data_IF_411627048111
#
_entry.id   IF_411627048111
#
_cell.length_a   1.000
_cell.length_b   1.000
_cell.length_c   1.000
_cell.angle_alpha   90.00
_cell.angle_beta   90.00
_cell.angle_gamma   90.00
#
_symmetry.space_group_name_H-M   'P 1'
#
loop_
_entity.id
_entity.type
_entity.pdbx_description
1 polymer ?
#
# COMPACT_ATOMS: atom_id res chain seq x y z
N UNK A 1 2.09 2.39 19.52
CA UNK A 1 3.33 2.43 18.97
C UNK A 1 4.46 1.74 20.10
N UNK A 2 5.40 1.16 20.02
CA UNK A 2 6.35 0.64 20.95
C UNK A 2 7.78 1.30 20.72
N UNK A 3 8.14 1.38 21.96
CA UNK A 3 9.75 1.67 22.14
C UNK A 3 10.78 0.83 22.31
N UNK A 4 11.73 0.25 21.93
CA UNK A 4 12.83 -0.70 22.12
C UNK A 4 14.14 -0.24 21.95
N UNK A 5 15.23 -1.05 22.78
CA UNK A 5 16.68 -0.28 22.64
C UNK A 5 16.94 -0.63 21.34
N UNK A 6 18.05 -0.53 20.69
CA UNK A 6 18.80 -1.61 19.57
C UNK A 6 19.52 -2.95 20.17
N UNK A 7 19.72 -2.88 21.09
CA UNK A 7 20.14 -4.13 21.62
C UNK A 7 19.05 -5.36 21.83
N UNK A 8 17.80 -4.42 22.53
CA UNK A 8 16.80 -5.86 22.68
C UNK A 8 16.15 -5.95 20.88
N UNK A 9 16.06 -4.79 20.19
CA UNK A 9 15.35 -5.43 18.62
C UNK A 9 16.54 -6.19 18.44
N UNK A 10 17.90 -6.45 18.48
CA UNK A 10 18.87 -6.93 17.82
C UNK A 10 18.82 -8.57 18.39
N UNK A 11 18.30 -8.62 19.56
CA UNK A 11 18.20 -10.18 20.08
C UNK A 11 17.24 -10.66 20.15
N UNK A 12 15.90 -9.69 20.02
CA UNK A 12 14.53 -10.36 20.18
C UNK A 12 13.82 -9.66 18.51
N UNK A 13 14.71 -9.80 17.24
CA UNK A 13 14.35 -9.27 16.14
C UNK A 13 12.77 -9.87 15.40
N UNK A 14 13.16 -11.10 15.41
CA UNK A 14 11.79 -11.99 15.15
C UNK A 14 10.73 -11.05 15.30
N UNK A 15 10.39 -11.44 16.81
CA UNK A 15 9.41 -10.96 17.90
C UNK A 15 9.03 -9.82 17.18
N UNK A 16 9.81 -8.94 17.42
CA UNK A 16 9.78 -7.55 17.10
C UNK A 16 9.27 -7.65 15.66
N UNK A 17 9.56 -8.30 14.54
CA UNK A 17 9.20 -8.22 13.09
C UNK A 17 7.74 -8.69 13.42
N UNK A 18 7.24 -10.34 14.19
CA UNK A 18 5.79 -10.64 13.88
C UNK A 18 5.30 -9.73 14.51
N UNK A 19 5.40 -9.45 15.50
CA UNK A 19 4.36 -8.14 16.28
C UNK A 19 4.10 -6.96 15.24
N UNK A 20 5.14 -6.10 14.34
CA UNK A 20 4.28 -5.11 14.03
C UNK A 20 3.58 -5.52 12.67
N UNK A 21 3.81 -6.89 12.14
CA UNK A 21 3.09 -7.77 10.97
C UNK A 21 1.49 -7.77 12.14
N UNK A 22 1.41 -8.25 12.68
CA UNK A 22 -0.21 -8.47 13.37
C UNK A 22 -0.13 -7.33 14.08
N UNK A 23 0.03 -6.48 14.75
CA UNK A 23 -0.43 -5.44 15.30
C UNK A 23 -0.61 -4.09 14.27
N UNK A 24 -0.22 -4.49 12.89
CA UNK A 24 0.05 -3.46 12.16
C UNK A 24 0.39 -1.95 13.11
N UNK A 25 1.24 -1.60 13.45
CA UNK A 25 2.05 -0.90 14.21
C UNK A 25 3.28 -0.85 13.91
N UNK A 26 3.84 0.63 14.49
CA UNK A 26 5.21 1.23 14.30
C UNK A 26 6.20 0.41 15.63
N UNK A 27 6.77 0.13 15.56
CA UNK A 27 7.80 0.17 16.65
C UNK A 27 9.26 0.87 16.37
N UNK A 28 9.23 2.26 17.21
CA UNK A 28 10.66 2.86 17.19
C UNK A 28 11.69 1.81 17.66
N UNK A 29 12.62 2.21 17.39
CA UNK A 29 14.10 2.04 18.07
C UNK A 29 15.37 2.52 18.34
N UNK A 30 15.45 2.71 19.48
CA UNK A 30 16.51 3.89 19.80
C UNK A 30 18.11 3.25 20.21
N UNK A 31 18.91 4.40 19.48
CA UNK A 31 20.51 4.05 18.88
C UNK A 31 21.41 4.50 20.37
N UNK A 32 22.37 4.99 20.86
CA UNK A 32 22.77 5.74 21.75
C UNK A 32 23.87 6.08 21.12
N UNK A 33 24.07 6.09 20.37
CA UNK A 33 25.26 6.85 19.29
C UNK A 33 25.05 7.21 18.00
N UNK A 34 23.42 6.85 17.51
CA UNK A 34 23.16 7.50 16.04
C UNK A 34 21.78 7.83 16.32
N UNK A 35 20.60 7.90 15.25
CA UNK A 35 19.33 8.58 14.80
C UNK A 35 18.33 7.42 15.57
N UNK A 36 17.31 7.66 16.15
CA UNK A 36 16.22 6.63 16.07
C UNK A 36 15.83 5.74 14.66
N UNK A 37 15.54 5.01 14.49
CA UNK A 37 14.70 3.88 13.36
C UNK A 37 13.32 3.52 13.53
N UNK A 38 12.31 3.97 12.47
CA UNK A 38 11.15 2.76 12.59
C UNK A 38 11.31 1.28 11.90
N UNK A 39 10.80 0.45 12.49
CA UNK A 39 10.36 -0.76 11.96
C UNK A 39 8.83 -0.98 11.81
N UNK A 40 8.04 -1.12 10.99
CA UNK A 40 6.67 -1.59 10.41
C UNK A 40 6.53 -2.60 9.48
N UNK A 41 5.52 -2.92 9.83
CA UNK A 41 5.04 -4.04 8.36
C UNK A 41 5.03 -3.43 6.86
N UNK A 42 5.18 -4.54 6.35
CA UNK A 42 5.14 -3.71 4.47
C UNK A 42 4.04 -3.23 4.02
N UNK A 43 2.80 -4.16 4.49
CA UNK A 43 1.51 -3.74 4.38
C UNK A 43 0.96 -2.76 4.89
N UNK A 44 1.36 -1.74 6.24
CA UNK A 44 1.46 -0.59 6.80
C UNK A 44 2.41 0.44 6.08
N UNK A 45 2.88 0.18 5.75
CA UNK A 45 3.90 0.92 4.83
C UNK A 45 3.24 1.53 3.57
N UNK A 46 3.06 0.61 2.81
CA UNK A 46 2.60 0.76 1.62
C UNK A 46 0.91 1.41 1.78
N UNK A 47 0.03 1.25 2.82
CA UNK A 47 -1.04 1.87 3.02
C UNK A 47 -0.92 3.42 3.31
N UNK A 48 0.09 3.66 3.87
CA UNK A 48 0.46 5.05 4.72
C UNK A 48 1.08 5.99 3.51
N UNK A 49 1.74 5.14 2.31
CA UNK A 49 2.29 5.80 1.62
C UNK A 49 1.21 6.00 0.56
N UNK A 50 0.66 4.82 0.37
CA UNK A 50 -1.02 5.66 -0.81
C UNK A 50 -1.86 6.28 -0.36
N UNK A 51 -1.74 6.27 1.27
CA UNK A 51 -2.47 7.74 1.91
C UNK A 51 -2.00 8.92 1.66
N UNK A 52 -0.71 9.25 1.71
CA UNK A 52 0.10 10.10 1.42
C UNK A 52 0.19 10.93 -0.08
N UNK A 53 -0.14 9.53 -0.50
CA UNK A 53 0.09 9.78 -2.39
C UNK A 53 -1.35 10.39 -2.64
N UNK A 54 -2.45 9.69 -2.22
CA UNK A 54 -4.28 10.58 -2.78
C UNK A 54 -4.31 11.54 -1.74
N UNK A 55 -3.51 11.98 -1.18
CA UNK A 55 -3.68 13.27 -0.35
C UNK A 55 -2.71 14.59 -1.00
N UNK A 56 -1.91 14.07 -1.17
CA UNK A 56 -0.63 14.76 -2.16
C UNK A 56 -1.41 16.37 -3.21
N UNK A 57 -2.17 15.61 -3.80
CA UNK A 57 -2.83 16.52 -4.42
C UNK A 57 -4.55 17.47 -3.53
N UNK A 58 -4.19 18.94 -3.48
CA UNK A 58 -5.34 19.45 -2.65
C UNK A 58 -6.71 19.12 -3.71
N UNK A 59 -6.62 18.87 -4.76
CA UNK A 59 -7.91 18.81 -5.50
C UNK A 59 -8.40 17.23 -5.29
N UNK A 60 -7.45 16.05 -5.19
CA UNK A 60 -8.24 15.02 -5.10
C UNK A 60 -8.45 14.62 -3.91
N UNK A 61 -7.41 15.43 -2.50
CA UNK A 61 -8.06 15.20 -1.35
C UNK A 61 -9.35 15.49 -0.85
N UNK A 62 -10.14 16.90 -1.80
CA UNK A 62 -10.67 17.73 -1.60
C UNK A 62 -11.96 16.62 -1.97
N UNK A 63 -11.65 16.37 -3.14
CA UNK A 63 -12.79 15.44 -3.91
C UNK A 63 -13.20 14.18 -3.50
N UNK A 64 -11.68 13.50 -2.68
CA UNK A 64 -12.21 11.78 -1.96
C UNK A 64 -12.88 12.55 -0.49
N UNK A 65 -12.55 13.38 0.08
CA UNK A 65 -13.38 13.59 1.04
C UNK A 65 -15.06 14.31 0.86
N UNK A 66 -14.89 14.87 -0.22
CA UNK A 66 -16.60 15.11 -0.74
C UNK A 66 -16.96 13.19 -0.79
N UNK A 67 -16.40 12.77 -1.66
CA UNK A 67 -16.81 11.36 -2.04
C UNK A 67 -17.58 10.17 -1.07
N UNK A 68 -16.35 10.58 0.29
CA UNK A 68 -16.61 10.17 1.40
C UNK A 68 -17.45 10.41 2.02
N UNK A 69 -17.82 11.13 2.25
CA UNK A 69 -19.38 12.31 2.59
C UNK A 69 -20.74 11.95 2.14
N UNK A 70 -20.47 11.56 0.64
CA UNK A 70 -21.76 11.67 0.15
C UNK A 70 -21.91 9.79 0.62
N UNK A 71 -20.89 8.90 0.08
CA UNK A 71 -21.05 7.26 0.56
C UNK A 71 -21.80 7.97 2.10
N UNK A 72 -20.82 8.04 3.20
CA UNK A 72 -21.51 8.02 4.61
C UNK A 72 -22.90 8.47 4.73
N UNK A 73 -23.72 9.17 3.56
CA UNK A 73 -24.45 9.99 3.73
C UNK A 73 -25.71 8.97 2.47
N UNK A 74 -25.42 7.89 2.21
CA UNK A 74 -26.32 6.70 1.45
C UNK A 74 -26.33 7.77 0.22
N UNK A 75 -25.59 8.98 -0.36
CA UNK A 75 -25.70 9.28 -1.58
C UNK A 75 -25.17 8.62 -2.79
N UNK A 76 -25.15 7.40 -2.42
CA UNK A 76 -24.46 6.32 -3.90
C UNK A 76 -25.27 5.99 -5.46
N UNK A 77 -25.18 5.54 -6.16
CA UNK A 77 -25.52 5.40 -7.25
C UNK A 77 -24.60 4.07 -7.77
N UNK A 78 -25.70 3.00 -7.64
CA UNK A 78 -25.16 1.83 -8.07
C UNK A 78 -25.05 1.76 -9.88
N UNK A 79 -24.07 1.07 -10.24
CA UNK A 79 -24.22 0.78 -11.59
C UNK A 79 -23.17 -0.36 -12.02
N UNK A 80 -23.95 -1.12 -12.99
CA UNK A 80 -23.16 -2.31 -13.44
C UNK A 80 -21.82 -1.81 -14.43
N UNK A 81 -20.97 -2.62 -14.14
CA UNK A 81 -19.83 -2.39 -14.67
C UNK A 81 -19.87 -2.73 -16.26
N UNK A 82 -18.90 -1.90 -16.64
CA UNK A 82 -18.64 -1.78 -18.47
C UNK A 82 -17.74 -2.53 -18.28
N UNK A 83 -17.92 -3.32 -19.39
CA UNK A 83 -17.32 -4.39 -20.05
C UNK A 83 -16.54 -3.40 -20.91
N UNK A 84 -15.00 -3.23 -20.51
CA UNK A 84 -13.87 -3.04 -21.63
C UNK A 84 -13.34 -3.85 -22.74
N UNK A 85 -13.90 -4.43 -23.55
CA UNK A 85 -13.86 -5.54 -24.90
C UNK A 85 -13.55 -4.27 -25.94
N UNK A 86 -12.59 -3.99 -25.79
CA UNK A 86 -12.43 -2.75 -27.26
C UNK A 86 -11.07 -2.14 -27.10
N UNK A 87 -9.94 -3.18 -25.74
CA UNK A 87 -8.45 -2.87 -26.43
C UNK A 87 -8.64 -3.59 -27.46
N UNK A 88 -7.94 -3.42 -29.24
CA UNK A 88 -7.68 -3.84 -30.41
C UNK A 88 -5.96 -4.50 -29.74
N UNK A 89 -6.44 -5.37 -29.78
CA UNK A 89 -5.09 -6.63 -29.78
C UNK A 89 -5.07 -6.85 -31.48
N UNK A 90 -5.19 -6.21 -32.38
CA UNK A 90 -4.87 -5.99 -33.66
C UNK A 90 -2.76 -6.52 -33.58
N UNK A 91 -2.71 -7.95 -32.93
CA UNK A 91 -1.25 -8.45 -32.94
C UNK A 91 -1.62 -9.79 -33.50
N UNK A 92 -2.07 -9.99 -34.47
CA UNK A 92 -1.96 -11.71 -35.36
C UNK A 92 -0.36 -12.03 -35.33
N UNK A 93 0.29 -12.39 -34.33
CA UNK A 93 1.56 -12.63 -34.11
C UNK A 93 0.93 -14.58 -34.86
N UNK A 94 0.88 -14.56 -36.26
CA UNK A 94 0.46 -16.28 -36.54
C UNK A 94 1.74 -16.87 -36.32
N UNK A 95 1.75 -17.85 -35.39
CA UNK A 95 2.76 -18.66 -34.84
C UNK A 95 3.20 -19.93 -36.24
N UNK A 96 3.42 -19.29 -37.46
CA UNK A 96 3.09 -19.85 -38.36
C UNK A 96 5.09 -20.74 -39.10
N UNK A 97 6.02 -19.78 -38.00
CA UNK A 97 7.06 -20.15 -39.05
C UNK A 97 7.99 -20.42 -37.98
N UNK A 98 7.35 -21.90 -37.18
CA UNK A 98 8.40 -22.93 -36.70
C UNK A 98 8.02 -24.04 -37.23
N UNK A 99 8.07 -24.29 -38.32
CA UNK A 99 8.43 -25.62 -38.77
C UNK A 99 9.40 -25.75 -39.80
N UNK A 100 10.32 -26.16 -39.98
CA UNK A 100 11.19 -26.12 -40.97
C UNK A 100 12.50 -25.53 -41.23
N UNK A 101 13.45 -25.13 -39.98
CA UNK A 101 14.97 -25.25 -40.69
C UNK A 101 16.11 -25.78 -39.39
#
# INVERSE_FOLDING_TARGET
MRVVSFSEARKHLKSVLDTVNDDANATIVTRRDADDAVVMSLDYYNSLMETVYLLKSPANAAHLAESIAQYKAGKTVTRDLIDTAESSDDNEHTDSDIENA
#
